data_IF_774050598224
#
_entry.id   IF_774050598224
#
_cell.length_a   1.000
_cell.length_b   1.000
_cell.length_c   1.000
_cell.angle_alpha   90.00
_cell.angle_beta   90.00
_cell.angle_gamma   90.00
#
_symmetry.space_group_name_H-M   'P 1'
#
loop_
_entity.id
_entity.type
_entity.pdbx_description
1 polymer ?
#
# COMPACT_ATOMS: atom_id res chain seq x y z
N UNK A 1 -32.38 10.24 14.63
CA UNK A 1 -30.96 10.34 15.52
C UNK A 1 -30.27 9.34 14.76
N UNK A 2 -29.12 9.67 14.11
CA UNK A 2 -27.68 8.94 13.71
C UNK A 2 -27.35 7.85 15.07
N UNK A 3 -27.47 6.55 14.67
CA UNK A 3 -27.25 5.94 15.25
C UNK A 3 -25.47 5.73 14.95
N UNK A 4 -24.76 6.24 15.81
CA UNK A 4 -23.23 6.26 15.62
C UNK A 4 -22.70 4.58 15.68
N UNK A 5 -22.89 3.82 14.87
CA UNK A 5 -22.33 2.91 14.01
C UNK A 5 -22.03 2.15 15.34
N UNK A 6 -23.02 1.70 16.07
CA UNK A 6 -22.50 1.09 17.34
C UNK A 6 -21.12 -0.09 17.57
N UNK A 7 -20.39 0.39 17.28
CA UNK A 7 -18.75 -0.63 18.08
C UNK A 7 -18.43 -0.74 16.27
N UNK A 8 -19.14 -0.34 15.16
CA UNK A 8 -18.27 -1.40 14.07
C UNK A 8 -19.93 -2.33 13.39
N UNK A 9 -20.69 -2.83 14.52
CA UNK A 9 -21.72 -4.00 14.26
C UNK A 9 -22.71 -3.91 12.69
N UNK A 10 -22.71 -2.81 12.52
CA UNK A 10 -23.53 -2.32 11.35
C UNK A 10 -23.35 -2.73 9.98
N UNK A 11 -23.24 -3.08 8.90
CA UNK A 11 -23.65 -2.50 7.89
C UNK A 11 -23.79 -0.97 7.26
N UNK A 12 -22.89 -0.41 6.57
CA UNK A 12 -23.54 1.48 6.89
C UNK A 12 -24.43 1.00 5.53
N UNK A 13 -25.50 1.81 6.03
CA UNK A 13 -26.84 1.82 5.01
C UNK A 13 -26.47 2.04 3.72
N UNK A 14 -25.24 2.73 2.95
CA UNK A 14 -24.63 3.45 1.41
C UNK A 14 -23.95 2.20 1.05
N UNK A 15 -23.46 1.12 2.17
CA UNK A 15 -23.35 0.00 1.40
C UNK A 15 -23.85 -1.34 1.05
N UNK A 16 -24.95 -1.04 1.90
CA UNK A 16 -25.85 -2.21 1.93
C UNK A 16 -26.58 -1.94 1.13
N UNK A 17 -26.81 -0.47 0.22
CA UNK A 17 -27.69 -0.08 -1.39
C UNK A 17 -26.69 -0.03 -2.12
N UNK A 18 -25.59 -0.66 -2.23
CA UNK A 18 -24.60 -0.51 -3.49
C UNK A 18 -24.87 -1.53 -4.53
N UNK A 19 -24.53 -1.85 -5.43
CA UNK A 19 -24.86 -2.61 -6.30
C UNK A 19 -23.68 -3.27 -6.31
N UNK A 20 -22.81 -3.24 -5.89
CA UNK A 20 -21.44 -4.09 -5.03
C UNK A 20 -22.03 -5.23 -4.43
N UNK A 21 -22.57 -4.64 -3.31
CA UNK A 21 -23.12 -5.72 -2.08
C UNK A 21 -23.81 -6.86 -2.47
N UNK A 22 -23.36 -8.01 -2.27
CA UNK A 22 -23.61 -9.03 -2.61
C UNK A 22 -23.84 -9.20 -4.15
N UNK A 23 -22.28 -8.76 -5.09
CA UNK A 23 -22.55 -9.09 -6.41
C UNK A 23 -21.94 -10.23 -7.00
N UNK A 24 -21.47 -11.20 -6.48
CA UNK A 24 -21.50 -12.31 -6.49
C UNK A 24 -19.50 -12.11 -6.42
N UNK A 25 -18.91 -11.05 -6.25
CA UNK A 25 -17.55 -10.74 -6.14
C UNK A 25 -17.11 -10.51 -4.95
N UNK A 26 -15.58 -10.63 -4.21
CA UNK A 26 -15.53 -10.08 -2.83
C UNK A 26 -14.86 -9.21 -2.41
N UNK A 27 -16.03 -7.71 -2.69
CA UNK A 27 -15.46 -6.61 -2.44
C UNK A 27 -14.71 -6.04 -1.17
N UNK A 28 -13.72 -5.78 -0.66
CA UNK A 28 -12.94 -5.30 0.05
C UNK A 28 -13.48 -4.12 0.96
N UNK A 29 -12.77 -3.85 1.63
CA UNK A 29 -12.93 -2.23 3.00
C UNK A 29 -14.51 -2.42 3.35
N UNK A 30 -14.97 -1.87 3.29
CA UNK A 30 -16.28 -1.79 4.20
C UNK A 30 -17.27 -2.67 3.92
N UNK A 31 -17.16 -3.31 2.72
CA UNK A 31 -17.99 -4.57 2.51
C UNK A 31 -17.43 -5.53 2.55
N UNK A 32 -16.32 -5.92 3.03
CA UNK A 32 -15.49 -7.15 3.93
C UNK A 32 -15.80 -6.96 5.46
N UNK A 33 -16.71 -6.69 6.30
CA UNK A 33 -16.40 -6.65 7.61
C UNK A 33 -17.80 -7.32 7.87
N UNK A 34 -17.83 -8.08 9.26
CA UNK A 34 -18.43 -8.63 10.04
C UNK A 34 -19.83 -7.73 10.34
N UNK A 35 -20.60 -6.77 10.03
CA UNK A 35 -21.51 -5.92 10.22
C UNK A 35 -21.83 -6.18 8.88
N UNK A 36 -21.29 -6.11 7.75
CA UNK A 36 -21.48 -6.37 6.43
C UNK A 36 -21.81 -7.69 6.19
N UNK A 37 -21.65 -8.45 6.83
CA UNK A 37 -21.76 -10.00 6.30
C UNK A 37 -21.00 -10.55 5.77
N UNK A 38 -19.61 -10.24 5.55
CA UNK A 38 -18.54 -10.07 4.58
C UNK A 38 -18.83 -10.27 2.88
N UNK A 39 -19.65 -8.80 2.71
CA UNK A 39 -20.17 -8.79 1.60
C UNK A 39 -21.31 -9.41 0.98
N UNK A 40 -22.21 -9.83 2.49
CA UNK A 40 -23.51 -10.77 1.76
C UNK A 40 -22.66 -12.04 1.56
N UNK A 41 -21.49 -12.58 1.95
CA UNK A 41 -20.95 -13.93 1.98
C UNK A 41 -20.09 -13.76 0.79
N UNK A 42 -19.58 -13.46 -0.02
CA UNK A 42 -19.31 -13.41 -1.31
C UNK A 42 -17.52 -13.06 -0.89
N UNK A 43 -17.81 -12.40 0.15
CA UNK A 43 -15.78 -13.19 0.52
C UNK A 43 -15.63 -13.77 1.69
N UNK A 44 -16.23 -15.33 1.76
CA UNK A 44 -16.44 -16.29 3.16
C UNK A 44 -14.99 -16.97 2.74
N UNK A 45 -15.17 -16.97 1.42
CA UNK A 45 -13.74 -18.00 1.29
C UNK A 45 -12.67 -17.07 1.12
N UNK A 46 -12.13 -15.86 1.02
CA UNK A 46 -11.40 -15.66 1.41
C UNK A 46 -11.07 -15.38 3.29
N UNK A 47 -11.93 -14.93 3.83
CA UNK A 47 -12.02 -14.68 5.12
C UNK A 47 -11.69 -16.06 6.20
N UNK A 48 -11.78 -17.26 5.90
CA UNK A 48 -12.04 -18.37 5.66
C UNK A 48 -10.13 -18.83 5.28
N UNK A 49 -9.97 -18.77 4.46
CA UNK A 49 -8.65 -18.86 3.92
C UNK A 49 -7.76 -18.09 4.45
N UNK A 50 -7.77 -16.50 4.62
CA UNK A 50 -6.93 -15.34 5.52
C UNK A 50 -7.74 -15.14 7.12
N UNK A 51 -7.54 -16.04 7.91
CA UNK A 51 -8.81 -15.54 9.15
C UNK A 51 -7.91 -14.27 10.40
N UNK A 52 -6.58 -14.07 9.73
CA UNK A 52 -5.54 -13.33 10.20
C UNK A 52 -5.28 -12.11 9.92
N UNK A 53 -6.34 -11.91 8.38
CA UNK A 53 -6.11 -10.62 7.89
C UNK A 53 -7.03 -9.67 8.54
N UNK A 54 -6.66 -8.94 9.99
CA UNK A 54 -7.42 -8.01 10.37
C UNK A 54 -7.03 -6.29 9.75
N UNK A 55 -7.85 -5.90 9.23
CA UNK A 55 -7.94 -4.60 8.95
C UNK A 55 -8.47 -3.75 10.06
N UNK A 56 -7.86 -2.73 10.27
CA UNK A 56 -8.49 -1.16 11.16
C UNK A 56 -9.12 -0.33 10.53
N UNK A 57 -10.44 0.05 11.57
CA UNK A 57 -11.18 0.81 10.85
C UNK A 57 -10.55 2.06 10.19
N UNK A 58 -9.43 2.63 10.18
CA UNK A 58 -9.00 3.58 9.41
C UNK A 58 -8.35 2.85 7.79
N UNK A 59 -7.50 1.68 8.13
CA UNK A 59 -7.60 0.97 6.96
C UNK A 59 -8.79 0.35 5.50
N UNK A 60 -9.77 0.10 6.71
CA UNK A 60 -10.90 -0.22 5.99
C UNK A 60 -11.62 1.08 4.96
N UNK A 61 -11.29 2.33 5.67
CA UNK A 61 -12.26 3.36 5.26
C UNK A 61 -11.19 3.79 4.11
N UNK A 62 -9.61 3.60 4.02
CA UNK A 62 -8.75 4.10 3.50
C UNK A 62 -9.13 3.85 2.31
N UNK A 63 -8.84 4.95 0.86
CA UNK A 63 -8.48 4.80 -0.35
C UNK A 63 -7.59 3.19 -0.78
N UNK A 64 -6.98 3.03 -0.23
CA UNK A 64 -5.87 1.77 -0.08
C UNK A 64 -6.61 0.36 0.27
N UNK A 65 -8.39 0.55 0.71
CA UNK A 65 -9.18 -0.61 0.88
C UNK A 65 -10.41 -0.91 0.08
N UNK A 66 -10.67 0.60 -0.35
CA UNK A 66 -12.09 1.02 -1.28
C UNK A 66 -12.04 0.29 -2.70
N UNK A 67 -12.85 0.19 -3.40
CA UNK A 67 -12.65 -0.30 -4.48
C UNK A 67 -11.91 -1.62 -4.94
N UNK A 68 -11.42 -2.29 -4.15
CA UNK A 68 -10.66 -3.92 -4.28
C UNK A 68 -11.65 -4.75 -4.23
N UNK A 69 -11.35 -5.21 -5.35
CA UNK A 69 -11.97 -6.34 -5.48
C UNK A 69 -11.06 -7.92 -5.57
N UNK A 70 -11.11 -8.89 -4.45
CA UNK A 70 -10.03 -9.65 -3.80
C UNK A 70 -10.15 -10.90 -4.86
N UNK A 71 -8.98 -11.17 -5.41
CA UNK A 71 -8.96 -12.69 -6.23
C UNK A 71 -9.21 -12.04 -7.65
N UNK A 72 -9.25 -10.98 -8.37
CA UNK A 72 -9.71 -10.74 -9.79
C UNK A 72 -8.19 -10.67 -10.86
N UNK A 73 -7.67 -11.04 -9.82
CA UNK A 73 -6.26 -10.44 -10.72
C UNK A 73 -5.44 -9.50 -10.77
N UNK A 74 -5.98 -8.57 -10.48
CA UNK A 74 -5.17 -7.15 -10.28
C UNK A 74 -4.72 -6.66 -9.05
N UNK A 75 -3.81 -6.58 -9.15
CA UNK A 75 -3.03 -5.92 -7.80
C UNK A 75 -3.47 -4.57 -7.66
N UNK A 76 -4.34 -4.12 -7.00
CA UNK A 76 -4.54 -3.11 -6.32
C UNK A 76 -3.16 -2.33 -5.27
N UNK A 77 -3.01 -3.45 -4.45
CA UNK A 77 -2.41 -3.48 -3.57
C UNK A 77 -2.63 -2.53 -2.19
N UNK A 78 -2.26 -1.92 -1.05
CA UNK A 78 -3.04 -0.98 -0.10
C UNK A 78 -2.74 -2.22 1.41
N UNK A 79 -4.38 -2.09 1.90
CA UNK A 79 -3.98 -3.08 3.23
C UNK A 79 -4.27 -4.13 3.28
N UNK A 80 -5.22 -5.07 1.82
CA UNK A 80 -5.13 -6.27 1.44
C UNK A 80 -3.72 -6.50 1.19
N UNK A 81 -2.89 -6.29 0.51
CA UNK A 81 -1.37 -6.74 0.02
C UNK A 81 -0.58 -6.82 1.37
N UNK A 82 -0.96 -7.45 2.43
CA UNK A 82 0.19 -7.99 3.37
C UNK A 82 0.00 -9.76 3.48
N UNK A 83 0.96 -9.82 4.10
CA UNK A 83 1.17 -11.50 4.07
C UNK A 83 -0.20 -12.19 4.78
N UNK A 84 -0.26 -11.65 5.45
CA UNK A 84 -2.05 -12.23 6.63
C UNK A 84 -3.18 -11.86 5.94
N UNK A 85 -2.98 -10.90 4.81
CA UNK A 85 -4.17 -11.28 4.03
C UNK A 85 -4.01 -11.77 1.93
N UNK A 86 -2.57 -12.33 2.30
CA UNK A 86 -2.51 -13.22 1.27
C UNK A 86 -2.03 -12.41 0.00
N UNK A 87 -1.47 -11.11 0.08
CA UNK A 87 -1.39 -10.48 -0.77
C UNK A 87 -2.12 -10.40 -1.80
N UNK A 88 -3.90 -9.78 -1.35
CA UNK A 88 -5.32 -9.33 -2.39
C UNK A 88 -5.11 -10.68 -2.63
N UNK A 89 -5.40 -11.41 -2.14
CA UNK A 89 -5.77 -13.33 -2.29
C UNK A 89 -5.00 -13.54 -3.50
N UNK A 90 -3.55 -13.18 -3.47
CA UNK A 90 -2.89 -13.73 -4.50
C UNK A 90 -2.84 -12.36 -5.97
N UNK A 91 -3.01 -11.71 -5.90
CA UNK A 91 -3.06 -11.27 -6.86
C UNK A 91 -2.02 -9.66 -7.16
N UNK A 92 -1.10 -9.94 -5.60
CA UNK A 92 -0.31 -9.36 -5.78
C UNK A 92 0.83 -10.22 -5.73
N UNK A 93 2.10 -10.06 -6.32
CA UNK A 93 3.16 -10.74 -5.85
C UNK A 93 4.21 -10.38 -4.43
N UNK A 94 4.55 -11.39 -3.94
CA UNK A 94 5.06 -11.26 -2.64
C UNK A 94 6.32 -10.16 -2.66
N UNK A 95 5.88 -8.94 -2.73
CA UNK A 95 6.99 -7.86 -2.82
C UNK A 95 7.13 -6.49 -3.19
N UNK A 96 5.83 -6.36 -2.81
CA UNK A 96 5.34 -4.53 -3.10
C UNK A 96 5.87 -4.25 -2.04
N UNK A 97 6.98 -3.40 -1.72
CA UNK A 97 7.09 -2.80 -0.47
C UNK A 97 6.26 -1.08 -0.85
N UNK A 98 5.12 -1.20 -0.95
CA UNK A 98 3.31 -0.20 -0.60
C UNK A 98 4.20 0.71 0.15
N UNK A 99 5.12 1.20 0.10
CA UNK A 99 5.43 2.68 0.78
C UNK A 99 5.95 3.47 -0.11
N UNK A 100 5.02 4.87 -0.24
CA UNK A 100 5.86 6.00 -1.42
C UNK A 100 7.05 6.13 -0.43
N UNK A 101 7.95 5.79 -1.64
CA UNK A 101 9.46 7.00 -1.13
C UNK A 101 8.82 8.06 -1.47
N UNK A 102 8.56 9.05 -0.73
CA UNK A 102 8.16 10.49 -0.79
C UNK A 102 9.78 11.02 -0.91
N UNK A 103 10.21 11.83 -1.63
CA UNK A 103 11.22 12.70 -2.05
C UNK A 103 11.02 14.11 -1.69
N UNK A 104 10.59 14.58 -0.18
CA UNK A 104 10.43 15.45 -0.20
C UNK A 104 11.40 16.24 -0.18
N UNK A 105 11.68 17.84 -1.22
CA UNK A 105 12.57 18.72 -1.53
C UNK A 105 13.67 19.13 -2.12
N UNK A 106 13.82 17.37 -3.46
CA UNK A 106 14.50 17.40 -4.17
C UNK A 106 14.43 18.47 -5.57
N UNK A 107 15.28 19.92 -5.05
CA UNK A 107 15.32 20.96 -5.50
C UNK A 107 16.79 20.58 -6.18
N UNK A 108 16.99 20.58 -7.90
CA UNK A 108 18.02 20.36 -8.90
C UNK A 108 17.92 22.70 -8.88
N UNK A 109 18.82 23.03 -8.31
CA UNK A 109 18.88 24.38 -9.01
C UNK A 109 19.59 24.52 -11.06
N UNK A 110 19.81 23.44 -11.23
CA UNK A 110 20.73 23.28 -12.75
C UNK A 110 20.61 22.39 -13.16
N UNK A 111 20.71 22.04 -14.48
CA UNK A 111 21.05 21.04 -15.25
C UNK A 111 21.16 19.69 -14.80
N UNK A 112 21.69 19.54 -13.31
CA UNK A 112 22.29 18.09 -12.82
C UNK A 112 21.47 17.70 -12.39
N UNK A 113 21.39 16.19 -12.27
CA UNK A 113 20.78 14.86 -12.72
C UNK A 113 21.24 14.59 -10.82
N UNK A 114 19.84 13.93 -10.27
CA UNK A 114 20.31 13.18 -9.34
C UNK A 114 19.87 11.46 -9.61
N UNK A 115 20.98 10.98 -9.43
CA UNK A 115 20.64 9.45 -9.79
C UNK A 115 20.84 8.66 -8.55
N UNK A 116 19.60 8.17 -8.35
CA UNK A 116 19.34 6.93 -7.10
C UNK A 116 19.55 5.60 -7.48
N UNK A 117 20.48 4.97 -7.08
CA UNK A 117 20.44 3.59 -7.11
C UNK A 117 20.06 2.77 -5.98
N UNK A 118 19.05 1.65 -6.11
CA UNK A 118 18.33 1.04 -5.02
C UNK A 118 18.61 -0.06 -4.74
N UNK A 119 19.06 -0.64 -3.70
CA UNK A 119 18.84 -1.88 -3.73
C UNK A 119 18.48 -2.90 -2.66
N UNK A 120 18.21 -3.67 -2.37
CA UNK A 120 18.14 -4.67 -1.07
C UNK A 120 19.57 -5.32 -0.69
N UNK A 121 20.10 -5.07 0.82
CA UNK A 121 21.81 -6.05 1.37
C UNK A 121 21.08 -7.61 0.87
N UNK A 122 21.94 -8.36 0.48
CA UNK A 122 22.47 -9.64 0.19
C UNK A 122 21.34 -10.88 1.16
N UNK A 123 21.21 -9.96 2.29
CA UNK A 123 20.37 -10.97 3.25
C UNK A 123 18.55 -10.15 3.19
N UNK A 124 18.26 -9.11 2.75
CA UNK A 124 17.15 -8.69 2.66
C UNK A 124 16.74 -8.13 3.73
N UNK A 125 17.80 -7.61 4.70
CA UNK A 125 17.28 -6.74 5.91
C UNK A 125 17.38 -5.75 5.73
N UNK A 126 18.63 -5.20 4.69
CA UNK A 126 18.62 -3.39 4.55
C UNK A 126 18.00 -3.47 3.08
N UNK A 127 17.35 -1.79 3.19
CA UNK A 127 17.48 -1.28 1.76
C UNK A 127 18.52 -0.28 1.28
N UNK A 128 19.37 -0.33 0.27
CA UNK A 128 20.61 0.08 0.13
C UNK A 128 20.45 1.76 -0.23
N UNK A 129 20.48 2.45 -0.65
CA UNK A 129 20.45 3.80 -1.06
C UNK A 129 21.83 4.36 -1.63
N UNK A 130 22.21 4.28 -2.83
CA UNK A 130 23.68 5.33 -3.15
C UNK A 130 22.68 6.52 -3.99
N UNK A 131 23.28 7.67 -4.05
CA UNK A 131 22.70 8.84 -4.23
C UNK A 131 24.12 9.68 -5.46
N UNK A 132 23.70 9.37 -6.28
CA UNK A 132 24.90 10.05 -7.12
C UNK A 132 24.16 11.69 -7.76
N UNK A 133 25.51 12.65 -7.86
CA UNK A 133 24.86 13.76 -9.18
C UNK A 133 25.64 13.99 -10.25
N UNK A 134 25.34 14.08 -11.12
CA UNK A 134 25.76 14.21 -12.40
C UNK A 134 25.24 15.27 -13.38
N UNK A 135 26.56 16.15 -14.01
CA UNK A 135 26.24 17.46 -14.56
C UNK A 135 25.08 16.65 -16.00
N UNK A 136 24.45 17.99 -16.52
CA UNK A 136 23.72 17.61 -17.75
C UNK A 136 23.77 16.06 -18.78
N UNK A 137 25.01 16.37 -18.87
CA UNK A 137 25.73 15.14 -19.94
C UNK A 137 25.86 13.69 -19.47
N UNK A 138 25.70 13.74 -18.04
CA UNK A 138 25.64 12.27 -17.32
C UNK A 138 27.20 12.44 -17.01
N UNK A 139 28.00 12.93 -16.71
CA UNK A 139 29.63 13.41 -16.14
C UNK A 139 29.12 13.37 -14.73
N UNK A 140 30.28 11.84 -13.85
CA UNK A 140 30.14 12.22 -12.02
C UNK A 140 30.85 13.62 -12.25
N UNK A 141 30.05 14.49 -11.44
CA UNK A 141 30.96 15.64 -10.37
C UNK A 141 31.80 15.21 -9.20
N UNK A 142 33.00 15.36 -10.23
CA UNK A 142 34.23 14.75 -9.52
C UNK A 142 34.10 15.66 -7.86
N UNK A 143 33.95 16.74 -8.10
CA UNK A 143 34.22 18.40 -7.16
C UNK A 143 33.65 18.25 -5.71
N UNK A 144 32.73 17.52 -5.77
CA UNK A 144 31.99 17.12 -4.55
C UNK A 144 32.26 15.71 -3.74
N UNK A 145 32.88 14.92 -4.41
CA UNK A 145 33.24 13.65 -3.66
C UNK A 145 33.76 14.44 -2.24
N UNK A 146 34.83 15.44 -2.58
CA UNK A 146 35.72 16.22 -1.67
C UNK A 146 35.31 16.87 -0.80
N UNK A 147 33.64 17.18 -0.59
CA UNK A 147 33.46 17.87 0.66
C UNK A 147 32.23 16.91 1.30
N UNK A 148 32.20 15.51 0.98
CA UNK A 148 31.39 14.54 2.08
C UNK A 148 32.29 14.82 2.76
N UNK A 149 32.71 15.69 3.90
CA UNK A 149 33.02 15.61 5.59
C UNK A 149 31.89 15.93 5.87
N UNK A 150 30.92 15.54 6.43
CA UNK A 150 29.97 15.39 7.54
C UNK A 150 31.04 16.13 8.71
N UNK A 151 30.95 17.70 9.28
CA UNK A 151 31.66 18.18 10.16
C UNK A 151 30.25 17.67 11.29
N UNK A 152 30.70 16.76 11.94
CA UNK A 152 29.65 16.37 13.28
C UNK A 152 30.03 17.31 14.70
N UNK A 153 29.12 18.47 14.98
CA UNK A 153 29.24 18.60 16.27
C UNK A 153 27.93 18.82 16.86
#
# INVERSE_FOLDING_TARGET
EDCEYDGGDCCPYNIHQSVLFGDGKCDGGLYNTEGCLYDFGDCDSFNLEYPNCTLDDKSLMSASSTGIILGDGICDGGAYNSKECGFEYGDCEKGQIGGDIVLDGVRSPTENKINFKMWMSADSTKLLVEMQQTNALGEYDLDLATKGKIAGH
#
